data_IF_283247004192
#
_entry.id   IF_283247004192
#
_cell.length_a   1.000
_cell.length_b   1.000
_cell.length_c   1.000
_cell.angle_alpha   90.00
_cell.angle_beta   90.00
_cell.angle_gamma   90.00
#
_symmetry.space_group_name_H-M   'P 1'
#
loop_
_entity.id
_entity.type
_entity.pdbx_description
1 polymer ?
#
# COMPACT_ATOMS: atom_id res chain seq x y z
N UNK A 1 15.00 -5.01 -26.93
CA UNK A 1 15.78 -3.48 -26.72
C UNK A 1 14.27 -2.26 -27.00
N UNK A 2 13.08 -2.72 -27.45
CA UNK A 2 11.80 -1.45 -27.45
C UNK A 2 11.49 -1.14 -26.61
N UNK A 3 11.60 -1.63 -25.20
CA UNK A 3 10.66 -2.06 -23.98
C UNK A 3 11.59 -0.94 -22.90
N UNK A 4 13.24 -1.00 -22.58
CA UNK A 4 13.58 0.18 -22.28
C UNK A 4 13.77 1.42 -22.66
N UNK A 5 13.88 1.75 -23.93
CA UNK A 5 14.10 2.54 -24.68
C UNK A 5 12.32 3.78 -24.84
N UNK A 6 11.32 2.85 -24.58
CA UNK A 6 10.21 3.55 -24.67
C UNK A 6 9.76 3.88 -22.48
N UNK A 7 10.34 3.16 -22.00
CA UNK A 7 9.94 3.52 -20.57
C UNK A 7 10.94 4.82 -20.13
N UNK A 8 12.45 4.69 -20.62
CA UNK A 8 12.70 5.90 -20.69
C UNK A 8 12.27 7.17 -21.22
N UNK A 9 11.59 7.29 -22.27
CA UNK A 9 11.07 8.22 -22.99
C UNK A 9 10.04 8.51 -22.00
N UNK A 10 8.77 7.83 -21.85
CA UNK A 10 7.82 8.00 -20.82
C UNK A 10 8.19 8.75 -19.63
N UNK A 11 9.39 8.34 -19.09
CA UNK A 11 10.00 8.39 -17.61
C UNK A 11 10.45 9.92 -18.01
N UNK A 12 10.73 10.59 -19.50
CA UNK A 12 11.11 11.91 -19.08
C UNK A 12 10.29 13.03 -19.90
N UNK A 13 9.27 12.52 -20.41
CA UNK A 13 7.65 13.35 -20.97
C UNK A 13 7.61 14.56 -19.94
N UNK A 14 7.72 15.39 -20.71
CA UNK A 14 7.36 16.82 -19.98
C UNK A 14 5.82 17.25 -19.94
N UNK A 15 5.52 16.76 -20.78
CA UNK A 15 3.75 16.96 -20.74
C UNK A 15 2.64 15.96 -20.76
N UNK A 16 1.86 15.27 -20.70
CA UNK A 16 0.68 14.54 -20.96
C UNK A 16 0.54 13.97 -22.47
N UNK A 17 0.58 15.34 -23.24
CA UNK A 17 0.43 14.79 -24.32
C UNK A 17 1.63 14.33 -24.87
N UNK A 18 2.84 14.28 -24.58
CA UNK A 18 4.26 13.38 -24.92
C UNK A 18 3.73 11.94 -24.35
N UNK A 19 3.63 11.84 -23.29
CA UNK A 19 2.98 10.47 -23.06
C UNK A 19 2.32 10.02 -22.92
N UNK A 20 0.98 10.30 -24.06
CA UNK A 20 0.07 10.15 -24.85
C UNK A 20 0.30 9.73 -26.59
N UNK A 21 1.12 9.87 -26.77
CA UNK A 21 2.24 9.60 -27.89
C UNK A 21 3.05 8.62 -28.29
N UNK A 22 3.76 8.69 -26.87
CA UNK A 22 5.03 7.71 -26.59
C UNK A 22 4.22 6.39 -26.47
N UNK A 23 2.58 5.85 -25.69
CA UNK A 23 1.52 5.11 -25.08
C UNK A 23 0.00 5.64 -25.77
N UNK A 24 0.01 5.31 -26.75
CA UNK A 24 -1.85 5.56 -27.00
C UNK A 24 -2.82 5.00 -26.38
N UNK A 25 -3.53 5.64 -25.54
CA UNK A 25 -4.63 5.15 -24.44
C UNK A 25 -5.86 4.27 -24.95
N UNK A 26 -5.62 4.03 -27.16
CA UNK A 26 -6.59 3.66 -27.24
C UNK A 26 -6.25 2.28 -28.54
N UNK A 27 -4.83 1.99 -28.50
CA UNK A 27 -4.57 0.72 -29.22
C UNK A 27 -4.47 -0.32 -28.11
N UNK A 28 -4.93 -1.53 -28.48
CA UNK A 28 -5.05 -2.66 -27.30
C UNK A 28 -3.61 -3.60 -27.69
N UNK A 29 -3.36 -3.04 -29.04
CA UNK A 29 -2.53 -4.16 -29.77
C UNK A 29 -0.90 -3.92 -29.26
N UNK A 30 -0.83 -3.01 -28.66
CA UNK A 30 0.87 -2.99 -28.21
C UNK A 30 1.32 -2.99 -27.17
N UNK A 31 2.76 -4.07 -27.54
CA UNK A 31 3.00 -4.49 -26.05
C UNK A 31 3.86 -3.38 -25.01
N UNK A 32 3.04 -2.69 -24.42
CA UNK A 32 4.18 -1.99 -23.54
C UNK A 32 4.73 -2.18 -22.64
N UNK A 33 4.34 -2.88 -22.03
CA UNK A 33 4.44 -3.53 -21.08
C UNK A 33 4.64 -3.06 -19.77
N UNK A 34 4.26 -3.87 -18.55
CA UNK A 34 3.87 -3.58 -17.07
C UNK A 34 5.10 -2.35 -16.86
N UNK A 35 5.77 -2.39 -17.03
CA UNK A 35 7.15 -1.08 -16.28
C UNK A 35 6.74 -0.03 -16.68
N UNK A 36 6.39 -0.10 -18.14
CA UNK A 36 6.03 1.22 -19.10
C UNK A 36 4.97 2.10 -18.65
N UNK A 37 4.34 1.05 -17.69
CA UNK A 37 2.77 0.91 -17.11
C UNK A 37 3.16 1.56 -15.82
N UNK A 38 3.69 1.63 -15.00
CA UNK A 38 3.85 1.99 -14.16
C UNK A 38 4.67 3.40 -13.91
N UNK A 39 5.47 3.39 -15.17
CA UNK A 39 6.50 5.07 -15.18
C UNK A 39 5.50 5.88 -15.85
N UNK A 40 4.52 5.50 -16.60
CA UNK A 40 3.48 6.64 -17.48
C UNK A 40 2.54 6.95 -16.03
N UNK A 41 2.46 6.32 -14.88
CA UNK A 41 1.55 6.81 -14.06
C UNK A 41 2.25 7.67 -13.03
N UNK A 42 3.44 7.38 -12.79
CA UNK A 42 4.70 7.77 -11.56
C UNK A 42 5.02 9.12 -12.58
N UNK A 43 4.82 9.38 -14.00
CA UNK A 43 5.33 10.69 -14.66
C UNK A 43 4.08 11.57 -14.51
N UNK A 44 2.55 11.16 -14.58
CA UNK A 44 1.96 11.70 -14.67
C UNK A 44 1.33 12.14 -13.37
N UNK A 45 1.80 11.78 -12.50
CA UNK A 45 1.72 12.27 -10.84
C UNK A 45 2.43 13.47 -10.74
N UNK A 46 3.70 12.97 -11.31
CA UNK A 46 4.86 14.55 -11.09
C UNK A 46 4.28 15.89 -11.55
N UNK A 47 3.87 15.89 -12.99
CA UNK A 47 3.38 17.00 -14.08
C UNK A 47 2.94 17.93 -13.31
N UNK A 48 1.80 17.53 -12.29
CA UNK A 48 1.13 18.97 -11.82
C UNK A 48 2.36 19.67 -11.02
N UNK A 49 3.02 18.93 -10.32
CA UNK A 49 4.28 19.30 -8.78
C UNK A 49 5.45 20.15 -9.86
N UNK A 50 5.27 19.63 -10.77
CA UNK A 50 6.66 20.11 -12.20
C UNK A 50 5.94 21.56 -12.87
N UNK A 51 4.96 21.99 -12.80
CA UNK A 51 4.16 22.98 -13.44
C UNK A 51 4.00 22.40 -14.96
N UNK A 52 4.44 21.25 -15.24
CA UNK A 52 4.35 20.94 -17.14
C UNK A 52 2.92 20.21 -17.08
N UNK A 53 2.38 20.64 -16.25
CA UNK A 53 0.85 19.77 -17.21
C UNK A 53 -0.01 20.58 -15.71
N UNK A 54 -1.67 20.54 -16.02
CA UNK A 54 -2.69 20.57 -15.52
C UNK A 54 -3.06 19.52 -14.86
N UNK A 55 -3.23 19.68 -13.37
CA UNK A 55 -4.28 18.77 -12.29
C UNK A 55 -5.46 17.92 -13.34
N UNK A 56 -6.34 18.49 -14.11
CA UNK A 56 -7.54 18.47 -14.66
C UNK A 56 -6.51 17.59 -15.96
N UNK A 57 -5.59 17.79 -16.72
CA UNK A 57 -5.22 17.16 -17.74
C UNK A 57 -4.61 15.87 -17.26
N UNK A 58 -3.91 15.74 -15.74
CA UNK A 58 -3.53 14.45 -15.71
C UNK A 58 -4.68 13.63 -15.11
N UNK A 59 -5.81 14.12 -14.28
CA UNK A 59 -7.17 13.30 -14.36
C UNK A 59 -7.46 12.84 -15.79
N UNK A 60 -7.61 13.71 -16.46
CA UNK A 60 -8.28 13.06 -17.93
C UNK A 60 -7.72 11.77 -18.65
N UNK A 61 -6.24 12.23 -18.45
CA UNK A 61 -5.23 10.79 -18.64
C UNK A 61 -5.65 9.69 -18.17
N UNK A 62 -5.68 10.04 -16.88
CA UNK A 62 -5.27 8.83 -15.90
C UNK A 62 -6.89 7.87 -15.68
N UNK A 63 -8.21 8.72 -16.16
CA UNK A 63 -9.17 7.95 -16.45
C UNK A 63 -9.37 6.97 -17.69
N UNK A 64 -8.91 7.68 -18.73
CA UNK A 64 -8.01 6.85 -19.69
C UNK A 64 -7.61 6.00 -20.27
N UNK A 65 -6.53 5.63 -19.38
CA UNK A 65 -5.33 4.79 -18.78
C UNK A 65 -5.82 3.43 -17.43
N UNK A 66 -6.76 4.22 -16.99
CA UNK A 66 -6.95 2.11 -16.49
C UNK A 66 -7.44 1.54 -16.89
N UNK A 67 -8.12 1.53 -17.89
CA UNK A 67 -8.25 -0.18 -18.80
C UNK A 67 -6.72 -0.93 -18.84
N UNK A 68 -5.85 -0.11 -19.61
CA UNK A 68 -4.78 -0.31 -19.69
C UNK A 68 -3.95 -0.52 -18.76
N UNK A 69 -3.80 -0.37 -17.69
CA UNK A 69 -3.91 -0.56 -16.07
C UNK A 69 -3.96 -1.89 -15.92
N UNK A 70 -5.70 -1.98 -15.24
CA UNK A 70 -6.24 -3.55 -15.89
C UNK A 70 -5.78 -4.53 -16.01
N UNK A 71 -5.19 -4.38 -17.39
CA UNK A 71 -4.78 -5.72 -18.26
C UNK A 71 -3.44 -5.71 -17.37
N UNK A 72 -2.45 -4.81 -16.85
CA UNK A 72 -1.33 -5.25 -17.01
C UNK A 72 -0.83 -5.49 -15.44
N UNK A 73 -1.52 -5.22 -14.33
CA UNK A 73 -2.05 -5.58 -12.88
C UNK A 73 -1.27 -6.87 -12.33
N UNK A 74 -2.07 -7.51 -13.32
CA UNK A 74 -1.11 -9.18 -13.01
C UNK A 74 0.06 -9.20 -12.93
N UNK A 75 0.65 -8.27 -13.70
CA UNK A 75 2.15 -8.81 -14.26
C UNK A 75 3.21 -7.84 -13.60
N UNK A 76 2.58 -7.01 -12.86
CA UNK A 76 3.44 -5.88 -11.83
C UNK A 76 3.97 -6.96 -10.70
N UNK A 77 5.29 -6.48 -10.31
CA UNK A 77 6.22 -6.42 -9.71
C UNK A 77 5.78 -5.83 -8.83
N UNK A 78 6.33 -6.15 -7.33
CA UNK A 78 6.21 -4.99 -5.81
C UNK A 78 6.18 -3.94 -6.12
N UNK A 79 7.65 -3.33 -6.88
CA UNK A 79 7.87 -2.21 -7.22
C UNK A 79 6.82 -1.09 -8.04
N UNK A 80 6.41 -1.91 -8.90
CA UNK A 80 5.43 -1.39 -10.07
C UNK A 80 3.77 -0.86 -9.32
N UNK A 81 3.93 -2.39 -9.04
CA UNK A 81 2.08 -1.81 -8.35
C UNK A 81 2.75 -0.80 -7.04
N UNK A 82 3.04 -0.87 -6.09
CA UNK A 82 3.92 0.51 -5.31
C UNK A 82 3.76 1.76 -6.10
N UNK A 83 4.63 1.61 -6.93
CA UNK A 83 4.80 3.10 -7.89
C UNK A 83 2.88 3.48 -8.24
N UNK A 84 2.31 2.88 -8.90
CA UNK A 84 0.80 2.62 -9.53
C UNK A 84 0.17 3.47 -8.59
N UNK A 85 -0.07 2.71 -7.25
CA UNK A 85 -0.89 2.84 -5.88
C UNK A 85 -0.27 4.07 -5.91
N UNK A 86 0.56 4.57 -5.62
CA UNK A 86 1.23 6.20 -4.96
C UNK A 86 0.82 7.17 -6.13
N UNK A 87 0.61 6.39 -7.52
CA UNK A 87 0.25 7.72 -8.51
C UNK A 87 -0.77 8.21 -8.53
N UNK A 88 -1.81 6.73 -8.08
CA UNK A 88 -3.03 6.87 -7.65
C UNK A 88 -3.50 7.98 -6.74
N UNK A 89 -2.74 7.63 -5.54
CA UNK A 89 -3.00 8.48 -4.47
C UNK A 89 -2.77 9.77 -4.31
N UNK A 90 -1.99 10.30 -5.09
CA UNK A 90 -1.06 11.23 -5.37
C UNK A 90 -1.86 12.13 -6.41
N UNK A 91 -2.57 11.63 -7.56
CA UNK A 91 -3.81 12.46 -8.10
C UNK A 91 -5.10 12.15 -7.20
N UNK A 92 -5.10 11.59 -5.90
CA UNK A 92 -6.21 11.55 -5.46
C UNK A 92 -7.95 11.08 -6.22
N UNK A 93 -7.29 10.00 -6.55
CA UNK A 93 -8.21 9.10 -7.61
C UNK A 93 -9.56 8.24 -6.26
N UNK A 94 -10.45 8.74 -7.12
CA UNK A 94 -11.39 7.70 -6.57
C UNK A 94 -11.73 6.41 -7.26
N UNK A 95 -11.67 5.45 -7.33
CA UNK A 95 -11.94 4.13 -7.99
C UNK A 95 -13.04 4.19 -7.93
N UNK A 96 -14.14 4.06 -6.73
CA UNK A 96 -15.35 3.75 -6.98
C UNK A 96 -16.12 4.83 -8.07
N UNK A 97 -15.96 6.08 -7.83
CA UNK A 97 -16.72 7.07 -8.90
C UNK A 97 -16.38 7.22 -10.06
N UNK A 98 -14.46 6.68 -10.16
CA UNK A 98 -13.85 7.06 -11.56
C UNK A 98 -13.63 5.37 -11.86
N UNK A 99 -14.59 4.65 -11.69
CA UNK A 99 -14.50 3.51 -11.97
C UNK A 99 -16.01 3.11 -13.29
N UNK A 100 -16.32 3.72 -14.18
CA UNK A 100 -17.30 3.16 -15.12
C UNK A 100 -16.76 2.41 -16.19
N UNK A 101 -15.64 1.68 -16.63
CA UNK A 101 -14.51 1.56 -17.39
C UNK A 101 -14.00 -0.13 -16.76
N UNK A 102 -13.80 -0.20 -15.74
CA UNK A 102 -13.41 -1.73 -15.30
C UNK A 102 -13.55 -1.76 -13.23
N UNK A 103 -14.78 -2.32 -13.24
CA UNK A 103 -15.17 -2.43 -12.02
C UNK A 103 -14.75 -2.90 -10.78
N UNK A 104 -13.37 -3.94 -11.19
CA UNK A 104 -12.61 -4.79 -10.66
C UNK A 104 -11.21 -4.23 -10.39
N UNK A 105 -10.74 -2.89 -11.18
CA UNK A 105 -9.31 -2.83 -10.89
C UNK A 105 -8.76 -2.64 -9.22
N UNK A 106 -9.66 -2.02 -8.51
CA UNK A 106 -9.23 -2.04 -7.01
C UNK A 106 -9.38 -3.66 -6.41
N UNK A 107 -10.43 -4.31 -6.55
CA UNK A 107 -9.96 -5.63 -6.20
C UNK A 107 -8.51 -6.09 -6.86
N UNK A 108 -7.95 -6.50 -7.89
CA UNK A 108 -7.29 -7.03 -9.18
C UNK A 108 -5.79 -5.91 -8.36
N UNK A 109 -5.81 -4.96 -7.76
CA UNK A 109 -5.17 -4.28 -7.21
C UNK A 109 -4.48 -4.57 -5.92
N UNK A 110 -5.67 -4.96 -5.49
CA UNK A 110 -5.12 -5.30 -3.67
C UNK A 110 -4.91 -6.66 -3.61
N UNK A 111 -5.83 -7.35 -4.80
CA UNK A 111 -5.02 -8.47 -4.75
C UNK A 111 -3.66 -9.28 -4.94
N UNK A 112 -3.36 -8.44 -5.82
CA UNK A 112 -1.69 -8.27 -6.54
C UNK A 112 -0.91 -7.96 -5.01
N UNK A 113 -1.45 -6.77 -4.38
CA UNK A 113 -0.89 -6.27 -3.53
C UNK A 113 -0.60 -7.56 -1.83
N UNK A 114 -1.71 -8.80 -1.89
CA UNK A 114 -1.54 -8.86 -1.00
C UNK A 114 -0.83 -10.67 -1.27
N UNK A 115 -1.03 -10.68 -2.53
CA UNK A 115 0.25 -12.03 -3.33
C UNK A 115 1.55 -11.48 -3.03
N UNK A 116 2.01 -9.75 -2.90
CA UNK A 116 2.98 -9.60 -3.13
C UNK A 116 3.66 -9.70 -1.66
N UNK A 117 2.71 -9.17 -0.63
CA UNK A 117 3.11 -8.90 0.72
C UNK A 117 3.13 -10.75 1.02
N UNK A 118 2.14 -11.55 1.14
CA UNK A 118 2.50 -12.83 1.41
C UNK A 118 3.49 -13.50 0.93
N UNK A 119 4.74 -13.47 -0.09
CA UNK A 119 5.32 -13.48 -0.73
C UNK A 119 6.72 -13.00 -0.22
N UNK A 120 6.58 -12.02 0.74
CA UNK A 120 7.73 -11.02 1.52
C UNK A 120 8.14 -9.92 0.52
N UNK A 121 7.98 -10.39 -0.70
CA UNK A 121 9.06 -9.40 -1.75
C UNK A 121 8.56 -7.61 -1.76
N UNK A 122 7.50 -7.35 -1.26
CA UNK A 122 6.96 -6.13 -1.70
C UNK A 122 8.02 -5.54 -0.17
N UNK A 123 7.82 -5.98 1.02
CA UNK A 123 7.98 -5.50 2.11
C UNK A 123 9.70 -5.11 2.70
N UNK A 124 10.09 -5.91 1.96
CA UNK A 124 11.85 -6.08 1.97
C UNK A 124 12.65 -4.63 1.97
N UNK A 125 11.47 -3.38 0.88
CA UNK A 125 12.25 -1.96 0.83
C UNK A 125 11.37 -1.02 1.30
N UNK A 126 11.26 -0.30 2.21
CA UNK A 126 10.74 0.74 3.20
C UNK A 126 10.20 1.28 2.51
N UNK A 127 10.56 1.81 1.55
CA UNK A 127 10.24 3.16 -0.02
C UNK A 127 9.08 2.33 -0.40
N UNK A 128 8.91 1.18 -0.57
CA UNK A 128 8.01 0.73 -1.73
C UNK A 128 6.84 0.31 -1.24
N UNK A 129 7.23 -0.01 0.17
CA UNK A 129 6.21 -0.57 1.28
C UNK A 129 5.25 1.49 1.65
N UNK A 130 6.00 2.28 1.98
CA UNK A 130 5.73 3.73 2.09
C UNK A 130 4.64 3.96 1.30
N UNK A 131 4.89 3.92 -0.43
CA UNK A 131 4.85 4.16 -1.26
C UNK A 131 3.24 3.38 -1.14
N UNK A 132 3.07 1.93 -1.27
CA UNK A 132 1.82 1.16 -1.23
C UNK A 132 0.91 1.48 0.02
N UNK A 133 1.39 1.69 0.79
CA UNK A 133 0.58 2.50 1.99
C UNK A 133 -0.23 4.21 1.92
N UNK A 134 0.97 4.89 0.84
CA UNK A 134 0.22 6.17 0.81
C UNK A 134 -0.87 6.09 -0.56
N UNK A 135 -0.40 5.28 -1.08
CA UNK A 135 -1.86 5.02 -2.27
C UNK A 135 -2.97 4.66 -1.34
N UNK A 136 -2.69 3.94 -0.82
CA UNK A 136 -4.53 2.90 -0.32
C UNK A 136 -4.62 3.31 0.73
N UNK A 137 -4.06 4.80 1.28
CA UNK A 137 -4.66 5.33 2.33
C UNK A 137 -5.48 7.00 1.75
N UNK A 138 -4.82 7.18 0.34
CA UNK A 138 -5.16 8.05 -0.36
C UNK A 138 -5.99 7.59 -1.64
N UNK A 139 -6.14 6.68 -2.17
CA UNK A 139 -7.47 6.58 -2.92
C UNK A 139 -8.32 6.21 -3.04
N UNK A 140 -9.68 6.82 -3.30
CA UNK A 140 -10.90 6.98 -2.87
C UNK A 140 -11.69 5.45 -3.16
N UNK A 141 -11.61 4.56 -2.06
CA UNK A 141 -12.52 3.27 -2.27
C UNK A 141 -12.28 2.92 -1.16
N UNK A 142 -13.86 1.76 -0.98
CA UNK A 142 -13.94 1.13 -0.12
C UNK A 142 -13.42 -0.27 0.39
N UNK A 143 -12.03 -0.64 0.40
CA UNK A 143 -10.93 -1.55 0.40
C UNK A 143 -11.64 -2.27 1.59
N UNK A 144 -11.28 -3.99 0.66
CA UNK A 144 -12.13 -4.64 1.47
C UNK A 144 -10.70 -5.06 3.28
N UNK A 145 -11.83 -4.89 4.41
CA UNK A 145 -11.40 -4.60 5.94
C UNK A 145 -9.99 -5.87 6.06
N UNK A 146 -10.56 -7.05 5.59
CA UNK A 146 -10.11 -8.05 6.44
C UNK A 146 -8.57 -8.60 5.21
N UNK A 147 -8.27 -8.02 4.13
CA UNK A 147 -7.25 -7.79 3.01
C UNK A 147 -6.29 -6.82 3.95
N UNK A 148 -7.09 -5.48 4.45
CA UNK A 148 -5.94 -4.58 4.79
C UNK A 148 -6.12 -4.91 6.55
N UNK A 149 -6.42 -5.35 6.81
CA UNK A 149 -6.28 -6.01 8.36
C UNK A 149 -4.88 -7.25 8.20
N UNK A 150 -5.10 -7.95 7.08
CA UNK A 150 -3.76 -9.11 6.92
C UNK A 150 -2.74 -8.55 6.36
N UNK A 151 -2.85 -6.91 5.22
CA UNK A 151 -1.82 -6.08 5.36
C UNK A 151 -0.81 -5.67 6.34
N UNK A 152 -1.97 -5.54 7.17
CA UNK A 152 -1.48 -4.35 8.54
C UNK A 152 -0.85 -5.12 9.01
N UNK A 153 -1.31 -6.34 9.67
CA UNK A 153 -0.07 -7.28 10.31
C UNK A 153 0.76 -7.71 9.96
N UNK A 154 1.10 -7.88 8.23
CA UNK A 154 2.16 -8.65 7.92
C UNK A 154 3.28 -7.28 7.98
N UNK A 155 3.02 -6.04 7.36
CA UNK A 155 3.38 -4.75 7.30
C UNK A 155 4.46 -4.73 8.71
N UNK A 156 3.62 -4.55 9.62
CA UNK A 156 4.34 -4.78 11.43
C UNK A 156 5.00 -5.74 11.57
N UNK A 157 4.89 -6.42 11.26
CA UNK A 157 6.17 -8.02 11.70
C UNK A 157 7.43 -7.48 10.86
N UNK A 158 7.18 -6.94 9.82
CA UNK A 158 8.36 -7.15 8.66
C UNK A 158 9.09 -5.41 9.34
N UNK A 159 7.83 -4.40 9.77
CA UNK A 159 8.74 -3.22 10.13
C UNK A 159 10.25 -3.02 11.01
N UNK A 160 9.77 -3.98 12.16
CA UNK A 160 10.36 -4.23 12.88
C UNK A 160 12.23 -4.80 12.91
N UNK A 161 12.44 -4.62 11.52
CA UNK A 161 13.81 -4.35 10.83
C UNK A 161 13.97 -3.41 10.31
N UNK A 162 13.01 -1.92 10.26
CA UNK A 162 13.57 -0.89 9.42
C UNK A 162 14.39 0.00 10.23
N UNK A 163 15.69 0.94 9.49
CA UNK A 163 15.85 2.08 9.81
C UNK A 163 15.64 3.05 9.02
N UNK A 164 14.76 2.50 8.34
CA UNK A 164 14.34 4.35 7.74
C UNK A 164 13.37 4.79 8.40
N UNK A 165 13.67 5.86 9.36
CA UNK A 165 12.71 6.57 10.14
C UNK A 165 11.57 7.50 9.21
N UNK A 166 11.94 7.73 8.11
CA UNK A 166 10.96 8.70 7.23
C UNK A 166 10.15 7.80 6.76
N UNK A 167 10.47 6.42 6.31
CA UNK A 167 9.20 5.44 5.58
C UNK A 167 8.38 4.58 6.57
N UNK A 168 9.16 4.62 8.29
CA UNK A 168 8.59 4.18 9.16
C UNK A 168 7.48 5.06 9.63
N UNK A 169 7.56 6.52 9.64
CA UNK A 169 6.55 7.25 10.38
C UNK A 169 5.71 7.45 9.44
N UNK A 170 5.59 7.44 8.12
CA UNK A 170 4.59 7.60 6.95
C UNK A 170 4.00 6.14 6.69
N UNK A 171 4.42 5.21 6.72
CA UNK A 171 3.64 4.10 6.59
C UNK A 171 2.47 4.07 8.07
N UNK A 172 3.17 4.21 9.37
CA UNK A 172 2.64 4.61 10.60
C UNK A 172 0.84 5.14 9.90
N UNK A 173 1.43 6.51 10.15
CA UNK A 173 0.34 7.42 9.71
C UNK A 173 -0.51 6.73 8.91
N UNK A 174 -0.52 6.40 7.60
CA UNK A 174 -1.15 5.78 6.40
C UNK A 174 -1.81 4.74 6.78
N UNK A 175 -1.34 3.84 7.61
CA UNK A 175 -2.27 2.82 8.09
C UNK A 175 -3.21 3.51 9.01
N UNK A 176 -3.35 4.44 10.21
CA UNK A 176 -4.45 4.57 10.81
C UNK A 176 -4.98 5.49 10.35
N UNK A 177 -4.59 6.43 9.47
CA UNK A 177 -5.68 6.82 8.58
C UNK A 177 -6.80 5.74 8.00
N UNK A 178 -5.83 4.85 7.44
CA UNK A 178 -7.10 3.88 6.78
C UNK A 178 -7.79 3.11 7.43
N UNK A 179 -7.58 2.89 8.56
CA UNK A 179 -8.06 1.89 9.85
C UNK A 179 -9.05 2.64 9.97
N UNK A 180 -9.06 3.85 10.16
CA UNK A 180 -9.97 4.80 10.79
C UNK A 180 -10.94 4.74 9.96
N UNK A 181 -10.70 5.02 8.58
CA UNK A 181 -11.58 5.51 7.70
C UNK A 181 -12.68 4.25 7.03
N UNK A 182 -11.61 2.65 7.37
CA UNK A 182 -12.39 1.94 7.19
C UNK A 182 -13.17 0.92 8.61
N UNK A 183 -13.00 1.55 9.39
CA UNK A 183 -13.39 1.00 11.08
C UNK A 183 -12.94 0.00 11.32
N UNK A 184 -11.72 0.05 11.49
CA UNK A 184 -11.04 -1.37 11.58
C UNK A 184 -10.29 -0.98 12.91
N UNK A 185 -10.94 -1.98 13.97
CA UNK A 185 -10.59 -2.30 15.07
C UNK A 185 -9.32 -2.66 15.84
N UNK A 186 -8.32 -1.49 15.37
CA UNK A 186 -7.02 -2.40 16.04
C UNK A 186 -6.85 -2.95 17.45
N UNK A 187 -7.24 -3.93 17.67
CA UNK A 187 -7.90 -4.80 19.19
C UNK A 187 -6.57 -4.97 19.93
N UNK A 188 -6.41 -3.78 21.39
CA UNK A 188 -5.62 -4.45 22.34
C UNK A 188 -5.13 -5.57 22.04
N UNK A 189 -4.15 -6.11 21.86
CA UNK A 189 -3.30 -7.70 22.78
C UNK A 189 -4.31 -8.46 23.63
N UNK A 190 -5.18 -8.93 22.68
CA UNK A 190 -5.74 -10.00 24.38
C UNK A 190 -4.87 -10.36 25.53
N UNK A 191 -5.40 -9.81 26.44
CA UNK A 191 -4.47 -9.80 27.79
C UNK A 191 -3.71 -10.66 28.12
N UNK A 192 -2.40 -10.87 28.14
CA UNK A 192 -1.73 -12.42 27.90
C UNK A 192 -2.37 -13.18 28.79
N UNK A 193 -2.69 -14.38 28.09
CA UNK A 193 -3.31 -15.70 28.63
C UNK A 193 -3.17 -15.39 30.08
N UNK A 194 -3.76 -15.24 30.66
CA UNK A 194 -3.00 -15.20 32.28
C UNK A 194 -2.56 -16.87 32.89
N UNK A 195 -1.35 -16.52 32.82
CA UNK A 195 -0.29 -17.75 33.06
C UNK A 195 -1.43 -18.63 34.62
N UNK A 196 -1.32 -19.60 34.15
CA UNK A 196 -1.77 -20.49 35.49
C UNK A 196 -1.38 -20.24 36.28
N UNK A 197 -2.15 -20.04 37.93
CA UNK A 197 -1.19 -19.24 38.98
C UNK A 197 -0.56 -20.59 39.45
N UNK A 198 0.59 -19.93 39.68
CA UNK A 198 1.63 -20.57 40.29
C UNK A 198 1.10 -21.31 41.41
N UNK A 199 1.43 -23.05 41.33
CA UNK A 199 0.97 -23.13 42.78
C UNK A 199 1.59 -23.18 43.82
N UNK A 200 0.89 -22.54 44.64
CA UNK A 200 0.99 -21.67 46.35
C UNK A 200 2.28 -22.22 46.98
N UNK A 201 3.17 -21.15 46.95
CA UNK A 201 4.27 -21.37 47.95
C UNK A 201 3.19 -21.17 49.27
N UNK A 202 4.06 -22.05 50.14
CA UNK A 202 3.56 -22.48 51.75
C UNK A 202 3.93 -21.46 52.49
N UNK A 203 2.84 -20.88 52.78
CA UNK A 203 2.69 -20.29 53.49
C UNK A 203 3.16 -20.71 55.11
N UNK A 204 4.15 -19.33 55.60
CA UNK A 204 4.84 -19.86 56.88
C UNK A 204 3.59 -19.61 57.68
N UNK A 205 3.56 -20.56 58.37
CA UNK A 205 2.36 -19.92 60.04
C UNK A 205 3.26 -19.69 60.81
N UNK A 206 3.18 -18.49 61.70
CA UNK A 206 3.44 -18.11 62.90
C UNK A 206 3.28 -18.89 64.01
N UNK A 207 4.34 -19.84 64.37
CA UNK A 207 3.80 -20.55 65.70
C UNK A 207 3.57 -19.49 67.02
N UNK A 208 2.49 -19.30 67.47
CA UNK A 208 2.16 -19.03 68.97
C UNK A 208 3.50 -19.61 70.06
N UNK A 209 3.78 -18.08 70.58
CA UNK A 209 4.62 -18.36 71.90
C UNK A 209 3.16 -18.36 73.03
N UNK A 210 3.46 -19.35 73.84
CA UNK A 210 2.33 -18.95 74.98
C UNK A 210 3.26 -19.71 76.35
N UNK A 211 3.71 -18.76 77.40
CA UNK A 211 4.52 -18.87 78.47
C UNK A 211 3.66 -20.11 79.15
N UNK A 212 5.24 -21.07 79.90
CA UNK A 212 4.98 -21.74 80.96
C UNK A 212 5.72 -21.36 82.34
N UNK A 213 5.36 -20.80 82.97
CA UNK A 213 6.14 -20.72 84.86
C UNK A 213 6.37 -21.99 85.12
N UNK A 214 7.72 -22.08 85.72
CA UNK A 214 8.10 -22.72 86.63
C UNK A 214 9.40 -21.72 87.76
#
# INVERSE_FOLDING_TARGET
MLTVDLNKRVSRSDSVAEIISTIPVRNDEENIGQVTIASAWTRVAHLPADGSASSAECQAFARGFLGKTYKYVPYMEPRQLANTLWALGKLKFNLVADEPLHPDLAKELLDCVLASVCSGEVLDDPRHTEQLWFGLSNIGNGWDKEAISILLSRTLEHMAGWHDLKSLAQVYQCMAMLTVRLGILISEPSSPRSCPPRLTQPTLTPWFWAPTAS
#
